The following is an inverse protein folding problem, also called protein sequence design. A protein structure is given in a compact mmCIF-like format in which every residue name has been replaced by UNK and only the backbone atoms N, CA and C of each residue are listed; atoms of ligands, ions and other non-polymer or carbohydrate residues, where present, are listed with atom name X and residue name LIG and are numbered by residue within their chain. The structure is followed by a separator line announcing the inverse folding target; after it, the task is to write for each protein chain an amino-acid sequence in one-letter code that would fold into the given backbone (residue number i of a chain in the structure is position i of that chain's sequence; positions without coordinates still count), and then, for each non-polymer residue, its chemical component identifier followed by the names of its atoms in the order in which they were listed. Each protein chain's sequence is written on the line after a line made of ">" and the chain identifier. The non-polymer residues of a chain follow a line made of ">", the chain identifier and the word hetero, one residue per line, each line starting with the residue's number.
data_IF_234748758477
#
_entry.id   IF_234748758477
#
_cell.length_a   1.000
_cell.length_b   1.000
_cell.length_c   1.000
_cell.angle_alpha   90.00
_cell.angle_beta   90.00
_cell.angle_gamma   90.00
#
_symmetry.space_group_name_H-M   'P 1'
#
loop_
_entity.id
_entity.type
_entity.pdbx_description
1 polymer ?
#
# COMPACT_ATOMS: atom_id res chain seq x y z
N UNK A 1 -3.53 16.63 -11.71
CA UNK A 1 -3.32 15.05 -11.79
C UNK A 1 -2.88 14.78 -10.76
N UNK A 2 -3.20 14.02 -9.75
CA UNK A 2 -2.58 14.05 -8.21
C UNK A 2 -1.69 12.97 -8.18
N UNK A 3 -0.92 13.26 -7.41
CA UNK A 3 0.08 11.75 -7.11
C UNK A 3 -0.55 10.83 -5.97
N UNK A 4 -0.42 9.93 -5.91
CA UNK A 4 -0.89 8.40 -4.94
C UNK A 4 0.34 7.71 -5.15
N UNK A 5 0.89 7.42 -3.56
CA UNK A 5 1.74 6.27 -3.38
C UNK A 5 0.89 5.56 -2.80
N UNK A 6 1.24 4.18 -3.18
CA UNK A 6 1.42 2.91 -2.77
C UNK A 6 2.31 2.66 -1.85
N UNK A 7 2.25 2.28 -0.34
CA UNK A 7 3.68 2.06 0.27
C UNK A 7 3.11 1.52 1.73
N UNK A 8 3.77 0.02 2.31
CA UNK A 8 3.58 -0.32 3.36
C UNK A 8 3.87 0.85 4.11
N UNK A 9 3.32 0.59 5.86
CA UNK A 9 3.79 0.95 6.19
C UNK A 9 2.94 0.75 7.99
N UNK A 10 3.76 0.65 9.21
CA UNK A 10 3.30 -0.30 10.26
C UNK A 10 1.78 0.70 10.57
N UNK A 11 0.75 -0.03 10.75
CA UNK A 11 -0.63 0.43 11.52
C UNK A 11 -1.28 1.51 10.46
N UNK A 12 -0.62 2.18 9.15
CA UNK A 12 -1.72 3.08 8.25
C UNK A 12 -2.05 2.55 7.32
N UNK A 13 -3.04 2.92 6.65
CA UNK A 13 -3.60 2.55 5.28
C UNK A 13 -2.31 2.78 4.29
N UNK A 14 -2.09 2.10 3.33
CA UNK A 14 -1.01 1.48 2.74
C UNK A 14 -1.24 3.02 1.50
N UNK A 15 -2.14 3.80 1.53
CA UNK A 15 -1.73 4.86 0.51
C UNK A 15 -1.77 6.32 0.62
N UNK A 16 -0.62 6.74 -0.12
CA UNK A 16 0.06 8.14 0.64
C UNK A 16 -0.13 9.38 -0.15
N UNK A 17 -0.74 10.34 0.19
CA UNK A 17 -0.44 11.35 -1.10
C UNK A 17 0.42 12.79 -0.73
N UNK A 18 0.94 13.06 -1.52
CA UNK A 18 2.37 14.09 -1.50
C UNK A 18 2.01 15.59 -1.71
N UNK A 19 0.56 15.61 -2.20
CA UNK A 19 0.31 17.47 -2.77
C UNK A 19 -0.33 17.66 -1.50
N UNK A 20 -0.55 19.19 -1.04
CA UNK A 20 -0.84 19.74 -0.06
C UNK A 20 -2.43 19.45 0.13
N UNK A 21 -3.14 19.30 -0.63
CA UNK A 21 -4.56 19.08 -0.36
C UNK A 21 -4.76 17.24 -0.08
N UNK A 22 -4.17 16.33 -0.22
CA UNK A 22 -4.18 14.81 0.24
C UNK A 22 -2.82 14.43 0.85
N UNK A 23 -1.96 15.15 1.86
CA UNK A 23 -1.26 14.82 2.01
C UNK A 23 -1.20 13.98 3.25
N UNK A 24 -0.56 13.12 3.00
CA UNK A 24 -0.12 11.68 4.20
C UNK A 24 -1.10 10.86 3.90
N UNK A 25 -1.44 10.15 5.26
CA UNK A 25 -1.89 8.55 5.02
C UNK A 25 -3.77 8.75 4.42
N UNK A 26 -3.74 8.22 3.25
CA UNK A 26 -4.88 8.53 2.56
C UNK A 26 -6.19 6.75 3.00
N UNK A 27 -7.13 7.05 3.61
CA UNK A 27 -7.81 5.78 3.88
C UNK A 27 -8.54 5.53 1.99
N UNK A 28 -8.55 4.23 2.13
CA UNK A 28 -9.06 3.55 0.54
C UNK A 28 -10.54 3.85 0.28
N UNK A 29 -11.44 4.37 1.71
CA UNK A 29 -12.64 4.14 1.60
C UNK A 29 -12.83 5.24 1.30
N UNK A 30 -12.43 6.75 1.52
CA UNK A 30 -12.33 7.85 0.80
C UNK A 30 -12.30 7.67 -0.82
N UNK A 31 -11.84 6.97 -1.58
CA UNK A 31 -11.56 6.83 -3.28
C UNK A 31 -12.72 6.06 -3.90
N UNK A 32 -12.79 6.91 -4.92
CA UNK A 32 -13.64 6.19 -6.28
C UNK A 32 -14.28 4.54 -6.76
N UNK A 33 -13.08 3.99 -5.39
CA UNK A 33 -12.48 2.15 -6.11
C UNK A 33 -13.67 1.12 -5.04
N UNK A 34 -13.23 0.39 -6.01
CA UNK A 34 -13.98 -1.04 -5.37
C UNK A 34 -14.13 -1.30 -4.23
N UNK A 35 -15.56 -1.90 -3.66
CA UNK A 35 -14.96 -2.51 -1.98
C UNK A 35 -14.23 -3.82 -2.06
N UNK A 36 -13.67 -4.60 -3.38
CA UNK A 36 -12.70 -5.49 -3.58
C UNK A 36 -11.60 -5.05 -2.89
N UNK A 37 -10.79 -3.68 -3.97
CA UNK A 37 -9.96 -3.21 -4.32
C UNK A 37 -9.65 -2.76 -2.95
N UNK A 38 -10.65 -1.79 -1.73
CA UNK A 38 -10.70 -1.63 -1.02
C UNK A 38 -9.89 -2.91 0.37
N UNK A 39 -10.71 -3.75 0.50
CA UNK A 39 -10.03 -4.92 0.87
C UNK A 39 -9.06 -5.65 1.04
N UNK A 40 -8.35 -5.96 -0.60
CA UNK A 40 -7.69 -6.27 -1.04
C UNK A 40 -6.48 -5.23 -0.49
N UNK A 41 -6.53 -4.15 -0.54
CA UNK A 41 -5.09 -3.26 0.30
C UNK A 41 -4.99 -3.07 1.60
N UNK A 42 -6.27 -3.63 2.45
CA UNK A 42 -6.13 -3.28 3.44
C UNK A 42 -5.52 -4.96 4.19
N UNK A 43 -5.54 -6.34 3.46
CA UNK A 43 -5.17 -7.63 3.85
C UNK A 43 -3.68 -7.26 3.15
N UNK A 44 -3.48 -6.36 2.22
CA UNK A 44 -1.76 -6.07 1.80
C UNK A 44 -1.47 -5.64 2.97
N UNK A 45 -1.82 -4.51 3.47
CA UNK A 45 -1.22 -3.67 4.75
C UNK A 45 -0.84 -4.16 5.84
N UNK A 46 -2.42 -4.97 6.27
CA UNK A 46 -1.97 -6.23 7.50
C UNK A 46 -0.86 -7.43 7.33
N UNK A 47 -0.76 -7.61 5.96
CA UNK A 47 0.57 -8.56 5.84
C UNK A 47 1.63 -8.07 6.06
N UNK A 48 2.24 -6.58 6.16
CA UNK A 48 2.98 -6.13 6.52
C UNK A 48 3.28 -5.63 8.09
N UNK A 49 2.27 -5.37 8.44
CA UNK A 49 2.12 -5.32 10.03
C UNK A 49 2.10 -6.55 10.46
N UNK A 50 2.01 -7.74 9.97
CA UNK A 50 2.33 -8.85 10.52
C UNK A 50 3.73 -9.05 10.72
N UNK A 51 4.39 -8.07 10.11
CA UNK A 51 6.48 -9.04 10.09
C UNK A 51 6.88 -7.52 10.79
N UNK A 52 5.95 -7.09 11.27
CA UNK A 52 6.72 -5.72 12.79
C UNK A 52 6.94 -6.97 14.04
N UNK A 53 8.36 -6.82 14.13
CA UNK A 53 8.57 -7.35 15.44
C UNK A 53 8.58 -6.39 16.86
N UNK A 54 7.40 -6.64 17.88
CA UNK A 54 6.92 -5.78 18.35
C UNK A 54 8.23 -5.43 19.66
N UNK A 55 9.03 -6.48 19.78
CA UNK A 55 9.86 -6.30 21.47
C UNK A 55 11.27 -5.60 20.43
N UNK A 56 11.47 -5.55 19.43
CA UNK A 56 12.51 -4.95 18.31
C UNK A 56 12.35 -5.10 17.10
N UNK A 57 11.98 -3.43 16.83
CA UNK A 57 11.02 -3.27 15.38
C UNK A 57 12.26 -3.33 14.16
N UNK A 58 13.51 -2.73 14.32
CA UNK A 58 14.72 -2.88 13.74
C UNK A 58 15.03 -4.24 13.07
N UNK A 59 14.38 -5.34 13.99
CA UNK A 59 14.74 -6.65 13.73
C UNK A 59 13.46 -7.23 12.69
N UNK A 60 12.25 -6.26 12.52
CA UNK A 60 11.15 -6.52 11.23
C UNK A 60 11.58 -7.47 10.25
N UNK A 61 11.02 -8.65 9.60
CA UNK A 61 11.45 -8.85 8.41
C UNK A 61 10.58 -9.98 8.14
N UNK A 62 10.21 -9.93 6.80
CA UNK A 62 9.97 -11.00 5.95
C UNK A 62 9.94 -12.62 6.33
N UNK A 63 8.98 -13.82 6.97
CA UNK A 63 9.40 -15.26 7.15
C UNK A 63 10.63 -15.79 6.08
N UNK A 64 10.74 -15.36 4.67
CA UNK A 64 11.53 -15.79 3.69
C UNK A 64 11.53 -14.42 2.73
N UNK A 65 12.44 -15.19 1.84
CA UNK A 65 13.04 -14.05 0.41
C UNK A 65 11.87 -14.69 -0.31
N UNK A 66 10.90 -15.50 -0.52
CA UNK A 66 9.37 -15.90 -1.42
C UNK A 66 8.54 -15.42 -0.40
N UNK A 67 8.24 -14.61 0.42
CA UNK A 67 7.25 -14.49 1.31
C UNK A 67 7.19 -12.79 0.97
N UNK A 68 8.75 -12.06 0.92
CA UNK A 68 8.80 -10.77 0.75
C UNK A 68 8.64 -10.52 -0.68
N UNK A 69 9.43 -11.19 -1.91
CA UNK A 69 8.58 -11.29 -3.26
C UNK A 69 7.19 -11.03 -3.76
N UNK A 70 6.53 -12.25 -2.39
CA UNK A 70 4.98 -12.44 -3.10
C UNK A 70 4.66 -11.15 -2.92
N UNK A 71 4.85 -10.49 -1.77
CA UNK A 71 4.29 -9.30 -1.35
C UNK A 71 4.52 -8.04 -2.09
N UNK A 72 5.95 -7.88 -3.00
CA UNK A 72 6.13 -7.10 -3.58
C UNK A 72 5.46 -6.96 -4.86
N UNK A 73 5.18 -8.80 -5.30
CA UNK A 73 4.47 -8.58 -6.45
C UNK A 73 2.81 -8.68 -5.84
N UNK A 74 2.39 -9.03 -5.31
CA UNK A 74 0.89 -8.05 -5.06
C UNK A 74 0.73 -6.97 -4.64
N UNK A 75 1.57 -6.28 -3.98
CA UNK A 75 1.30 -4.89 -4.44
C UNK A 75 1.70 -3.87 -5.56
N UNK A 76 2.68 -4.41 -6.73
CA UNK A 76 2.43 -4.17 -8.18
C UNK A 76 0.83 -4.66 -8.81
N UNK A 77 0.57 -5.70 -8.46
CA UNK A 77 -1.03 -5.63 -9.07
C UNK A 77 -2.19 -4.89 -8.24
N UNK A 78 -1.60 -4.62 -7.30
CA UNK A 78 -2.71 -3.78 -6.76
C UNK A 78 -2.34 -2.52 -6.90
N UNK A 79 -1.10 -1.77 -7.35
CA UNK A 79 -1.30 -0.46 -8.09
C UNK A 79 -1.52 -0.73 -9.32
N UNK A 80 -1.41 -1.59 -10.29
CA UNK A 80 -1.93 -1.31 -11.70
C UNK A 80 -3.70 -1.62 -11.41
N UNK A 81 -4.18 -2.35 -10.34
CA UNK A 81 -5.48 -1.96 -9.94
C UNK A 81 -6.18 -0.61 -9.93
N UNK A 82 -5.45 -0.18 -9.04
CA UNK A 82 -5.80 1.15 -8.87
C UNK A 82 -5.70 2.09 -9.82
N UNK A 83 -4.59 2.01 -10.52
CA UNK A 83 -4.35 2.76 -11.38
C UNK A 83 -5.54 2.79 -12.66
N UNK A 84 -5.60 1.78 -12.87
CA UNK A 84 -7.10 1.34 -13.77
C UNK A 84 -8.12 2.05 -12.98
N UNK A 85 -8.89 1.77 -11.80
CA UNK A 85 -10.09 2.25 -11.48
C UNK A 85 -10.39 3.11 -11.13
N UNK A 86 -8.72 4.59 -10.47
CA UNK A 86 -8.75 5.91 -10.55
C UNK A 86 -8.53 6.29 -11.99
N UNK A 87 -8.42 6.11 -12.74
CA UNK A 87 -7.98 6.71 -14.36
C UNK A 87 -7.13 6.92 -14.38
N UNK A 88 -6.98 8.47 -14.84
CA UNK A 88 -6.03 9.56 -15.52
C UNK A 88 -6.18 10.69 -14.83
N UNK A 89 -7.19 10.44 -13.16
CA UNK A 89 -7.00 11.91 -12.74
C UNK A 89 -5.98 11.57 -11.44
N UNK A 90 -5.43 10.34 -10.91
CA UNK A 90 -4.56 10.15 -10.12
C UNK A 90 -3.25 9.18 -11.07
N UNK A 91 -2.22 9.83 -10.40
CA UNK A 91 -0.57 8.90 -11.14
C UNK A 91 -0.71 7.90 -9.46
N UNK A 92 -0.50 6.73 -9.77
CA UNK A 92 0.00 5.50 -9.18
C UNK A 92 1.46 5.68 -9.09
N UNK A 93 2.02 5.61 -7.61
CA UNK A 93 3.60 5.11 -7.84
C UNK A 93 3.73 4.15 -6.90
N UNK A 94 4.38 2.36 -7.33
CA UNK A 94 4.55 2.06 -5.93
C UNK A 94 5.45 2.14 -5.38
N UNK A 95 6.18 2.04 -4.49
CA UNK A 95 7.08 2.37 -3.70
C UNK A 95 7.39 0.57 -3.08
N UNK A 96 8.54 0.09 -2.99
CA UNK A 96 8.67 -1.54 -3.23
C UNK A 96 9.65 -1.83 -2.13
N UNK A 97 10.74 -0.89 -1.85
CA UNK A 97 12.18 -1.41 -1.15
C UNK A 97 11.57 -1.41 0.02
N UNK A 98 11.83 -2.71 0.96
CA UNK A 98 11.49 -3.39 1.95
C UNK A 98 12.39 -4.09 2.82
#
# INVERSE_FOLDING_TARGET
>A
MKEIKLMADYHCHPLWGGEPDNFGDISPEGLPITSDLQNSLADWAKRYDAILNIDDPALSDFSSLEAEKLFIEDGYKLAERLQKELGSTYKIIYYSNY
#
